data_IF_031916843672
#
_entry.id   IF_031916843672
#
_cell.length_a   1.000
_cell.length_b   1.000
_cell.length_c   1.000
_cell.angle_alpha   90.00
_cell.angle_beta   90.00
_cell.angle_gamma   90.00
#
_symmetry.space_group_name_H-M   'P 1'
#
loop_
_entity.id
_entity.type
_entity.pdbx_description
1 polymer ?
#
# COMPACT_ATOMS: atom_id res chain seq x y z
N UNK A 1 -41.44 7.73 -31.88
CA UNK A 1 -40.36 7.54 -31.27
C UNK A 1 -39.41 6.30 -31.31
N UNK A 2 -38.89 5.78 -32.55
CA UNK A 2 -38.20 5.15 -33.17
C UNK A 2 -36.75 5.51 -33.60
N UNK A 3 -35.70 5.66 -32.89
CA UNK A 3 -34.40 6.27 -33.06
C UNK A 3 -33.47 4.97 -33.05
N UNK A 4 -33.83 4.08 -32.94
CA UNK A 4 -32.78 2.63 -32.39
C UNK A 4 -33.28 1.33 -33.20
N UNK A 5 -34.13 1.30 -34.21
CA UNK A 5 -34.65 -0.26 -35.12
C UNK A 5 -33.38 -1.21 -35.39
N UNK A 6 -32.62 -0.70 -36.08
CA UNK A 6 -31.27 -0.69 -37.04
C UNK A 6 -30.24 -1.77 -35.63
N UNK A 7 -29.93 -1.40 -34.19
CA UNK A 7 -29.30 -1.79 -32.88
C UNK A 7 -30.16 -2.78 -32.78
N UNK A 8 -31.70 -2.68 -32.32
CA UNK A 8 -32.62 -3.29 -31.77
C UNK A 8 -32.85 -4.49 -32.78
N UNK A 9 -32.54 -4.12 -34.07
CA UNK A 9 -33.25 -5.24 -35.07
C UNK A 9 -31.76 -6.58 -34.36
N UNK A 10 -30.34 -5.64 -34.84
CA UNK A 10 -29.26 -6.10 -34.76
C UNK A 10 -29.13 -7.29 -33.69
N UNK A 11 -29.80 -6.59 -32.45
CA UNK A 11 -29.72 -7.23 -31.28
C UNK A 11 -30.22 -8.97 -31.04
N UNK A 12 -31.26 -8.95 -31.90
CA UNK A 12 -32.20 -10.39 -32.08
C UNK A 12 -31.53 -11.21 -32.92
N UNK A 13 -31.16 -10.36 -34.15
CA UNK A 13 -31.36 -11.43 -35.79
C UNK A 13 -29.94 -10.57 -35.84
N UNK A 14 -29.12 -10.08 -35.64
CA UNK A 14 -27.35 -9.86 -36.24
C UNK A 14 -26.62 -10.86 -36.07
N UNK A 15 -25.57 -11.03 -36.38
CA UNK A 15 -24.32 -11.80 -36.95
C UNK A 15 -24.71 -13.24 -37.60
N UNK A 16 -25.36 -12.90 -38.67
CA UNK A 16 -25.92 -14.04 -39.57
C UNK A 16 -27.10 -14.93 -38.81
N UNK A 17 -27.83 -13.87 -38.21
CA UNK A 17 -29.69 -14.02 -37.72
C UNK A 17 -29.26 -15.08 -36.11
N UNK A 18 -28.27 -15.29 -35.84
CA UNK A 18 -27.88 -15.53 -34.26
C UNK A 18 -28.26 -14.47 -33.19
N UNK A 19 -28.29 -13.26 -33.78
CA UNK A 19 -28.29 -12.41 -32.82
C UNK A 19 -26.73 -11.49 -32.13
N UNK A 20 -27.28 -10.26 -31.92
CA UNK A 20 -25.91 -9.06 -31.74
C UNK A 20 -26.00 -9.91 -29.91
N UNK A 21 -27.13 -10.04 -29.78
CA UNK A 21 -26.80 -10.93 -27.97
C UNK A 21 -25.85 -11.92 -27.28
N UNK A 22 -25.12 -12.26 -28.47
CA UNK A 22 -24.40 -13.12 -28.20
C UNK A 22 -22.54 -12.84 -27.94
N UNK A 23 -22.26 -10.95 -28.54
CA UNK A 23 -21.33 -10.72 -27.82
C UNK A 23 -21.86 -9.88 -26.21
N UNK A 24 -22.78 -9.63 -25.97
CA UNK A 24 -23.14 -9.37 -24.38
C UNK A 24 -22.71 -10.87 -23.51
N UNK A 25 -23.34 -12.16 -24.12
CA UNK A 25 -23.05 -12.83 -23.53
C UNK A 25 -21.34 -13.10 -23.68
N UNK A 26 -20.61 -13.06 -24.47
CA UNK A 26 -19.31 -13.14 -24.64
C UNK A 26 -18.71 -12.95 -23.15
N UNK A 27 -19.39 -11.29 -23.52
CA UNK A 27 -18.75 -10.16 -22.46
C UNK A 27 -18.91 -10.68 -20.85
N UNK A 28 -20.13 -11.04 -20.74
CA UNK A 28 -20.25 -11.38 -19.79
C UNK A 28 -19.99 -13.08 -19.11
N UNK A 29 -19.46 -14.24 -20.07
CA UNK A 29 -18.27 -15.25 -19.62
C UNK A 29 -17.17 -14.51 -19.70
N UNK A 30 -16.18 -13.75 -20.37
CA UNK A 30 -15.60 -13.70 -19.92
C UNK A 30 -15.20 -12.50 -18.17
N UNK A 31 -15.99 -12.04 -18.09
CA UNK A 31 -16.18 -11.26 -16.82
C UNK A 31 -16.19 -12.21 -15.43
N UNK A 32 -16.74 -13.06 -15.90
CA UNK A 32 -17.45 -14.39 -14.98
C UNK A 32 -15.83 -15.10 -14.92
N UNK A 33 -15.51 -15.78 -15.58
CA UNK A 33 -14.55 -16.26 -16.05
C UNK A 33 -13.21 -15.67 -15.34
N UNK A 34 -12.44 -14.11 -15.98
CA UNK A 34 -11.80 -13.04 -14.96
C UNK A 34 -11.83 -13.37 -13.60
N UNK A 35 -12.93 -12.63 -13.20
CA UNK A 35 -13.02 -12.88 -11.50
C UNK A 35 -13.23 -14.02 -11.16
N UNK A 36 -13.91 -15.28 -11.46
CA UNK A 36 -13.33 -16.65 -11.21
C UNK A 36 -12.07 -17.01 -11.16
N UNK A 37 -11.32 -17.28 -12.24
CA UNK A 37 -10.56 -17.42 -12.05
C UNK A 37 -8.97 -16.37 -11.52
N UNK A 38 -9.20 -15.02 -11.35
CA UNK A 38 -8.57 -14.28 -10.57
C UNK A 38 -8.89 -14.29 -8.75
N UNK A 39 -9.77 -14.35 -8.80
CA UNK A 39 -10.50 -14.49 -7.33
C UNK A 39 -9.69 -16.37 -6.72
N UNK A 40 -9.94 -17.46 -7.27
CA UNK A 40 -9.41 -18.66 -7.11
C UNK A 40 -7.97 -18.74 -6.95
N UNK A 41 -7.28 -18.15 -8.15
CA UNK A 41 -5.50 -18.41 -7.98
C UNK A 41 -5.12 -17.37 -7.15
N UNK A 42 -6.08 -16.60 -6.73
CA UNK A 42 -5.26 -15.62 -5.19
C UNK A 42 -6.13 -16.10 -3.94
N UNK A 43 -6.80 -16.75 -3.79
CA UNK A 43 -7.60 -17.65 -2.82
C UNK A 43 -8.34 -16.32 -1.97
N UNK A 44 -8.76 -15.41 -2.66
CA UNK A 44 -9.50 -13.86 -2.25
C UNK A 44 -11.18 -14.63 -1.45
N UNK A 45 -11.50 -13.79 -0.43
CA UNK A 45 -12.54 -13.98 -0.08
C UNK A 45 -13.15 -13.07 -0.60
N UNK A 46 -13.55 -12.95 -2.23
CA UNK A 46 -14.51 -12.67 -3.12
C UNK A 46 -15.50 -13.72 -3.23
N UNK A 47 -16.52 -13.89 -2.62
CA UNK A 47 -17.83 -15.23 -2.93
C UNK A 47 -18.69 -14.16 -3.07
N UNK A 48 -18.93 -13.27 -2.33
CA UNK A 48 -19.98 -11.78 -2.79
C UNK A 48 -19.94 -11.44 -4.27
N UNK A 49 -18.82 -11.64 -4.95
CA UNK A 49 -18.02 -10.68 -6.15
C UNK A 49 -18.36 -11.86 -7.27
N UNK A 50 -18.16 -13.28 -6.47
CA UNK A 50 -18.46 -14.51 -7.96
C UNK A 50 -20.02 -14.73 -7.92
N UNK A 51 -20.68 -14.66 -6.61
CA UNK A 51 -22.23 -14.89 -7.24
C UNK A 51 -22.16 -14.20 -8.10
N UNK A 52 -22.33 -12.77 -7.42
CA UNK A 52 -22.71 -11.22 -8.49
C UNK A 52 -22.79 -11.14 -9.70
N UNK A 53 -21.42 -11.22 -10.08
CA UNK A 53 -21.60 -11.45 -11.55
C UNK A 53 -21.90 -12.54 -12.21
N UNK A 54 -22.19 -13.91 -12.05
CA UNK A 54 -22.72 -15.28 -12.23
C UNK A 54 -24.36 -14.50 -12.69
N UNK A 55 -24.94 -14.56 -10.93
CA UNK A 55 -26.15 -13.90 -11.06
C UNK A 55 -26.58 -13.04 -12.09
N UNK A 56 -25.67 -11.63 -12.12
CA UNK A 56 -26.35 -10.76 -13.16
C UNK A 56 -26.42 -11.16 -14.33
N UNK A 57 -25.17 -11.96 -15.03
CA UNK A 57 -25.44 -12.06 -16.38
C UNK A 57 -26.28 -13.73 -16.50
N UNK A 58 -27.02 -14.34 -15.85
CA UNK A 58 -27.84 -15.09 -16.43
C UNK A 58 -29.24 -14.25 -16.56
N UNK A 59 -29.40 -13.03 -16.29
CA UNK A 59 -30.86 -12.00 -16.62
C UNK A 59 -30.39 -12.21 -18.44
N UNK A 60 -29.70 -12.76 -19.03
CA UNK A 60 -29.48 -13.13 -20.80
C UNK A 60 -29.93 -14.00 -20.80
N UNK A 61 -30.63 -14.76 -20.30
CA UNK A 61 -31.61 -16.20 -20.52
C UNK A 61 -32.81 -15.36 -21.43
N UNK A 62 -33.65 -14.65 -21.22
CA UNK A 62 -34.89 -14.33 -21.62
C UNK A 62 -34.56 -13.81 -23.34
N UNK A 63 -32.99 -13.45 -23.48
CA UNK A 63 -33.01 -12.91 -24.43
C UNK A 63 -32.16 -14.05 -25.47
N UNK A 64 -31.78 -15.13 -24.83
CA UNK A 64 -31.42 -16.34 -25.57
C UNK A 64 -33.12 -17.02 -25.89
N UNK A 65 -33.52 -17.03 -24.97
CA UNK A 65 -34.65 -18.24 -24.74
C UNK A 65 -35.79 -17.11 -26.42
N UNK A 66 -35.97 -16.31 -26.21
CA UNK A 66 -36.55 -15.52 -27.52
C UNK A 66 -35.79 -15.66 -28.63
N UNK A 67 -34.51 -15.81 -28.83
CA UNK A 67 -34.09 -15.83 -30.14
C UNK A 67 -34.39 -17.45 -30.56
N UNK A 68 -34.23 -18.41 -29.63
CA UNK A 68 -34.65 -19.95 -30.48
C UNK A 68 -36.23 -20.38 -30.41
N UNK A 69 -37.36 -19.70 -29.56
CA UNK A 69 -38.72 -19.32 -29.78
C UNK A 69 -39.23 -19.62 -31.13
N UNK A 70 -40.18 -20.40 -31.56
CA UNK A 70 -40.89 -20.10 -32.77
C UNK A 70 -41.55 -18.97 -33.20
N UNK A 71 -41.93 -18.83 -34.13
CA UNK A 71 -42.08 -17.13 -34.63
C UNK A 71 -43.95 -16.86 -34.25
N UNK A 72 -44.76 -17.93 -33.82
CA UNK A 72 -46.07 -17.84 -33.12
C UNK A 72 -45.96 -17.46 -31.93
N UNK A 73 -45.04 -18.15 -30.69
CA UNK A 73 -44.99 -17.53 -29.72
C UNK A 73 -44.25 -16.37 -29.67
N UNK A 74 -43.50 -16.11 -30.81
CA UNK A 74 -42.50 -14.51 -30.49
C UNK A 74 -43.48 -13.24 -30.67
N UNK A 75 -44.57 -13.95 -31.67
CA UNK A 75 -45.74 -12.94 -31.44
C UNK A 75 -46.41 -12.53 -30.24
N UNK A 76 -46.90 -13.66 -29.17
CA UNK A 76 -47.29 -13.63 -28.17
C UNK A 76 -46.07 -12.62 -27.07
N UNK A 77 -44.70 -12.57 -27.23
CA UNK A 77 -44.04 -11.75 -26.61
C UNK A 77 -43.48 -10.48 -26.82
N UNK A 78 -44.40 -9.62 -28.33
CA UNK A 78 -43.92 -8.69 -28.53
C UNK A 78 -44.47 -8.05 -27.60
N UNK A 79 -45.36 -7.56 -26.36
CA UNK A 79 -45.61 -6.72 -25.50
C UNK A 79 -44.29 -6.64 -24.40
N UNK A 80 -43.48 -7.53 -24.35
CA UNK A 80 -42.38 -7.73 -23.25
C UNK A 80 -41.08 -7.46 -23.95
N UNK A 81 -40.69 -7.53 -25.53
CA UNK A 81 -39.63 -7.86 -26.30
C UNK A 81 -39.02 -6.43 -25.84
N UNK A 82 -39.39 -5.61 -25.89
CA UNK A 82 -38.34 -4.35 -25.02
C UNK A 82 -37.75 -4.38 -23.85
N UNK A 83 -38.29 -4.82 -22.97
CA UNK A 83 -37.85 -5.02 -21.87
C UNK A 83 -36.78 -6.33 -21.98
N UNK A 84 -37.04 -7.32 -22.34
CA UNK A 84 -36.16 -8.69 -23.06
C UNK A 84 -34.46 -7.82 -23.50
N UNK A 85 -35.13 -7.34 -24.20
CA UNK A 85 -33.56 -6.03 -24.98
C UNK A 85 -32.55 -5.34 -23.61
N UNK A 86 -33.27 -4.88 -23.08
CA UNK A 86 -32.99 -3.68 -22.35
C UNK A 86 -32.39 -4.81 -21.06
N UNK A 87 -32.53 -5.56 -20.66
CA UNK A 87 -32.19 -6.94 -19.22
C UNK A 87 -30.97 -7.21 -19.99
N UNK A 88 -31.01 -7.85 -21.55
CA UNK A 88 -30.17 -8.39 -22.27
C UNK A 88 -29.33 -7.36 -22.00
N UNK A 89 -29.53 -6.60 -22.53
CA UNK A 89 -27.94 -5.73 -22.61
C UNK A 89 -27.53 -5.22 -21.41
N UNK A 90 -28.00 -5.09 -20.18
CA UNK A 90 -27.78 -4.81 -18.91
C UNK A 90 -26.95 -6.11 -18.14
N UNK A 91 -27.66 -7.26 -18.77
CA UNK A 91 -26.98 -8.61 -18.49
C UNK A 91 -25.36 -9.02 -19.02
N UNK A 92 -24.74 -8.11 -20.13
CA UNK A 92 -23.68 -7.96 -20.78
C UNK A 92 -22.90 -7.14 -20.13
N UNK A 93 -22.94 -5.88 -19.44
CA UNK A 93 -22.52 -4.31 -19.66
C UNK A 93 -22.43 -4.72 -17.79
N UNK A 94 -23.45 -4.97 -16.89
CA UNK A 94 -22.81 -5.05 -15.83
C UNK A 94 -22.38 -6.36 -15.04
N UNK A 95 -21.76 -7.22 -15.61
CA UNK A 95 -20.92 -7.78 -14.90
C UNK A 95 -19.77 -7.47 -15.48
N UNK A 96 -19.17 -6.88 -16.78
CA UNK A 96 -18.16 -6.17 -17.21
C UNK A 96 -17.50 -5.09 -15.75
N UNK A 97 -18.67 -4.06 -15.57
CA UNK A 97 -18.34 -2.99 -14.63
C UNK A 97 -17.99 -3.59 -13.47
N UNK A 98 -19.09 -4.95 -12.89
CA UNK A 98 -18.33 -5.64 -11.61
C UNK A 98 -16.93 -5.97 -11.92
N UNK A 99 -16.62 -6.94 -12.85
CA UNK A 99 -14.95 -7.21 -13.15
C UNK A 99 -14.31 -6.46 -13.06
N UNK A 100 -14.44 -4.62 -13.63
CA UNK A 100 -13.35 -3.72 -13.00
C UNK A 100 -13.54 -3.43 -11.72
N UNK A 101 -14.33 -3.43 -10.59
CA UNK A 101 -15.29 -3.12 -9.81
C UNK A 101 -14.21 -3.66 -9.00
N UNK A 102 -14.29 -5.37 -9.09
CA UNK A 102 -13.74 -6.37 -8.12
C UNK A 102 -11.98 -6.07 -8.73
N UNK A 103 -11.21 -5.51 -9.83
CA UNK A 103 -10.48 -5.53 -10.04
C UNK A 103 -9.63 -4.17 -9.41
N UNK A 104 -10.32 -3.50 -8.92
CA UNK A 104 -10.09 -2.22 -8.04
C UNK A 104 -9.76 -2.14 -6.84
N UNK A 105 -11.06 -2.96 -5.97
CA UNK A 105 -11.01 -3.47 -5.13
C UNK A 105 -10.01 -4.05 -4.54
N UNK A 106 -9.65 -5.43 -4.99
CA UNK A 106 -8.87 -6.14 -4.80
C UNK A 106 -7.62 -5.79 -5.47
N UNK A 107 -6.68 -4.34 -5.98
CA UNK A 107 -5.86 -4.25 -6.70
C UNK A 107 -4.43 -4.33 -5.42
N UNK A 108 -3.62 -5.49 -5.54
CA UNK A 108 -2.36 -5.26 -5.08
C UNK A 108 -2.92 -6.20 -3.41
N UNK A 109 -4.06 -6.72 -3.26
CA UNK A 109 -4.24 -7.68 -2.27
C UNK A 109 -3.51 -9.12 -2.22
N UNK A 110 -3.46 -9.70 -1.25
CA UNK A 110 -2.72 -10.92 -1.40
C UNK A 110 -3.24 -11.87 0.17
N UNK A 111 -3.98 -13.24 0.44
CA UNK A 111 -4.75 -13.62 1.60
C UNK A 111 -3.43 -14.33 1.68
N UNK A 112 -3.36 -14.93 3.39
CA UNK A 112 -2.86 -15.69 3.71
C UNK A 112 -3.88 -17.09 3.94
N UNK A 113 -2.93 -18.37 4.45
CA UNK A 113 -3.26 -19.20 4.71
C UNK A 113 -4.59 -19.47 5.36
N UNK A 114 -4.36 -18.67 6.83
CA UNK A 114 -4.89 -18.45 7.52
C UNK A 114 -6.86 -17.46 6.98
N UNK A 115 -6.38 -17.23 5.90
CA UNK A 115 -7.51 -16.79 5.22
C UNK A 115 -7.59 -14.91 5.40
N UNK A 116 -6.52 -14.47 5.97
CA UNK A 116 -6.48 -13.11 5.81
C UNK A 116 -6.29 -12.40 5.08
N UNK A 117 -7.07 -10.89 4.83
CA UNK A 117 -6.52 -10.25 3.36
C UNK A 117 -5.49 -9.03 3.96
N UNK A 118 -4.84 -8.66 3.23
CA UNK A 118 -3.56 -8.04 3.41
C UNK A 118 -3.05 -7.43 2.64
N UNK A 119 -1.99 -6.10 2.49
CA UNK A 119 -1.68 -5.72 1.26
C UNK A 119 -0.41 -6.18 0.29
N UNK A 120 -0.04 -6.51 -0.57
CA UNK A 120 0.56 -7.74 -1.04
C UNK A 120 2.26 -6.66 -0.67
N UNK A 121 2.33 -5.38 -0.43
CA UNK A 121 3.19 -4.80 0.20
C UNK A 121 4.02 -5.18 1.44
N UNK A 122 3.37 -5.89 2.25
CA UNK A 122 3.39 -6.27 3.61
C UNK A 122 4.40 -7.75 3.48
N UNK A 123 4.10 -8.16 2.10
CA UNK A 123 4.54 -9.76 2.29
C UNK A 123 4.41 -10.80 3.01
N UNK A 124 4.09 -10.20 4.45
CA UNK A 124 3.52 -11.41 5.58
C UNK A 124 2.08 -10.80 6.12
N UNK A 125 1.51 -11.83 6.38
CA UNK A 125 0.71 -11.64 7.34
C UNK A 125 0.11 -10.77 9.08
N UNK A 126 0.20 -9.81 8.73
CA UNK A 126 0.23 -9.37 9.64
C UNK A 126 -0.84 -9.71 11.09
N UNK A 127 -1.59 -10.38 11.23
CA UNK A 127 -2.78 -10.93 11.40
C UNK A 127 -1.94 -12.41 12.11
N UNK A 128 -1.59 -13.00 11.36
CA UNK A 128 -0.69 -14.27 11.69
C UNK A 128 0.48 -14.42 12.68
N UNK A 129 0.97 -13.19 12.66
CA UNK A 129 2.53 -12.90 13.65
C UNK A 129 1.53 -13.59 14.92
N UNK A 130 2.32 -14.46 15.66
CA UNK A 130 2.17 -14.54 16.95
C UNK A 130 2.56 -13.44 17.89
N UNK A 131 1.75 -12.35 18.56
CA UNK A 131 1.56 -11.44 19.48
C UNK A 131 2.84 -12.39 20.27
N UNK A 132 4.02 -13.01 20.44
CA UNK A 132 4.57 -13.27 21.29
C UNK A 132 5.19 -12.36 22.26
N UNK A 133 4.78 -11.42 22.73
CA UNK A 133 5.73 -9.84 23.92
C UNK A 133 5.15 -9.61 24.63
N UNK A 134 4.19 -10.78 24.92
CA UNK A 134 3.00 -10.17 26.24
C UNK A 134 3.60 -11.34 27.28
N UNK A 135 4.06 -12.62 27.60
CA UNK A 135 4.68 -12.94 28.20
C UNK A 135 6.26 -13.17 28.50
N UNK A 136 6.57 -12.18 28.62
CA UNK A 136 8.12 -12.00 29.17
C UNK A 136 8.39 -11.69 30.85
N UNK A 137 8.77 -12.62 31.10
CA UNK A 137 8.59 -12.15 32.76
C UNK A 137 10.05 -11.78 32.76
N UNK A 138 10.35 -10.43 33.56
CA UNK A 138 11.73 -10.18 33.60
C UNK A 138 12.36 -10.57 34.98
N UNK A 139 12.02 -11.47 35.09
CA UNK A 139 12.87 -12.43 36.52
C UNK A 139 13.67 -13.61 36.06
N UNK A 140 13.58 -14.03 34.73
CA UNK A 140 14.59 -15.12 34.42
C UNK A 140 15.34 -14.85 33.74
N UNK A 141 15.99 -13.47 33.77
CA UNK A 141 17.62 -13.30 33.95
C UNK A 141 18.74 -13.75 34.49
N UNK A 142 19.14 -15.02 33.85
CA UNK A 142 20.42 -15.42 34.50
C UNK A 142 21.01 -14.76 34.41
N UNK A 143 21.61 -14.26 35.82
CA UNK A 143 22.58 -13.44 35.92
C UNK A 143 24.05 -14.28 35.85
N UNK A 144 24.63 -14.33 34.49
CA UNK A 144 25.74 -14.82 34.22
C UNK A 144 26.49 -14.24 33.31
N UNK A 145 27.61 -13.12 33.23
CA UNK A 145 28.53 -13.21 32.20
C UNK A 145 28.24 -12.09 30.92
N UNK A 146 28.81 -11.01 31.74
CA UNK A 146 28.92 -9.90 30.80
C UNK A 146 30.07 -9.03 31.18
N UNK A 147 31.27 -9.37 31.49
CA UNK A 147 32.54 -8.85 32.32
C UNK A 147 32.83 -7.63 31.37
N UNK A 148 32.33 -6.39 32.04
CA UNK A 148 32.77 -5.43 31.99
C UNK A 148 34.01 -4.44 32.62
N UNK A 149 35.13 -4.02 31.88
CA UNK A 149 35.94 -4.12 32.90
C UNK A 149 35.68 -2.54 33.57
N UNK A 150 36.37 -2.28 34.75
CA UNK A 150 36.99 -0.64 35.41
C UNK A 150 37.63 -0.21 34.41
N UNK A 151 36.69 1.03 34.25
CA UNK A 151 37.79 2.45 34.05
C UNK A 151 37.03 3.71 34.75
N UNK A 152 36.48 3.87 35.91
CA UNK A 152 36.32 4.76 36.78
C UNK A 152 36.82 6.28 36.13
N UNK A 153 35.87 7.19 35.52
CA UNK A 153 36.18 8.60 36.22
C UNK A 153 35.46 9.47 35.25
N UNK A 154 34.28 9.97 35.85
CA UNK A 154 34.29 11.71 35.91
C UNK A 154 33.06 12.12 36.33
N UNK A 155 32.85 12.12 37.58
CA UNK A 155 31.29 12.86 38.38
C UNK A 155 31.53 14.95 37.82
N UNK A 156 30.54 15.04 37.14
CA UNK A 156 29.92 16.53 37.54
C UNK A 156 28.51 16.20 36.87
N UNK A 157 27.52 16.61 37.51
CA UNK A 157 26.99 17.23 38.69
C UNK A 157 26.41 18.82 37.84
N UNK A 158 25.18 19.38 38.23
CA UNK A 158 24.91 20.97 38.37
C UNK A 158 23.99 21.05 37.42
N UNK A 159 22.08 21.10 37.74
CA UNK A 159 21.17 22.29 38.14
C UNK A 159 20.62 23.08 37.03
N UNK A 160 19.45 22.55 36.93
CA UNK A 160 18.28 24.12 37.33
C UNK A 160 18.01 24.51 35.63
N UNK A 161 16.58 24.52 35.23
CA UNK A 161 15.83 26.09 35.66
C UNK A 161 14.33 25.67 35.24
N UNK A 162 13.83 25.95 35.59
CA UNK A 162 11.95 25.88 35.45
C UNK A 162 11.33 27.50 34.50
N UNK A 163 10.80 27.78 33.45
CA UNK A 163 10.53 28.94 33.51
C UNK A 163 8.91 28.64 32.91
N UNK A 164 8.38 29.26 33.07
CA UNK A 164 6.52 28.90 33.01
C UNK A 164 6.19 29.97 31.86
N UNK A 165 5.09 29.57 30.71
CA UNK A 165 3.72 30.15 30.46
C UNK A 165 3.65 31.61 29.53
N UNK A 166 3.51 31.75 28.28
CA UNK A 166 2.06 32.35 28.10
C UNK A 166 1.54 32.21 26.92
N UNK A 167 0.16 32.11 26.65
CA UNK A 167 -0.41 31.48 25.51
C UNK A 167 -0.35 32.88 24.40
N UNK A 168 -0.79 32.64 22.95
CA UNK A 168 -2.53 33.41 22.38
C UNK A 168 -2.50 32.82 20.94
N UNK A 169 -3.85 32.21 20.60
CA UNK A 169 -4.14 32.32 19.72
C UNK A 169 -4.01 32.82 18.47
N UNK A 170 -4.55 31.74 17.42
CA UNK A 170 -4.70 32.42 16.28
C UNK A 170 -4.75 31.28 14.53
N UNK A 171 -5.99 30.42 14.30
CA UNK A 171 -6.48 29.34 14.03
C UNK A 171 -6.41 30.09 12.22
N UNK A 172 -5.59 29.03 11.03
CA UNK A 172 -5.66 29.02 9.73
C UNK A 172 -5.69 27.43 9.26
N UNK A 173 -6.53 27.10 8.39
CA UNK A 173 -7.21 26.00 7.84
C UNK A 173 -6.31 25.23 7.17
N UNK A 174 -4.77 25.27 7.23
CA UNK A 174 -4.12 24.21 6.71
C UNK A 174 -3.34 23.31 7.70
N UNK A 175 -4.54 22.65 8.36
CA UNK A 175 -3.98 21.84 9.45
C UNK A 175 -4.36 20.18 9.46
N UNK A 176 -4.15 19.55 7.54
CA UNK A 176 -4.92 18.44 8.16
C UNK A 176 -3.85 17.26 7.33
N UNK A 177 -2.42 17.68 6.62
CA UNK A 177 -1.58 17.02 5.89
C UNK A 177 -0.17 17.08 6.64
N UNK A 178 -0.19 17.41 8.54
CA UNK A 178 1.02 16.60 8.71
C UNK A 178 1.26 15.82 10.35
N UNK A 179 -0.19 14.75 10.27
CA UNK A 179 -0.83 14.11 11.42
C UNK A 179 -0.24 12.89 11.36
N UNK A 180 0.64 12.53 10.69
CA UNK A 180 1.07 10.99 10.56
C UNK A 180 2.93 10.97 10.78
N UNK A 181 3.67 12.27 11.55
CA UNK A 181 5.02 12.03 11.52
C UNK A 181 5.28 13.41 12.87
N UNK A 182 5.26 12.21 13.97
CA UNK A 182 5.58 12.87 15.25
C UNK A 182 5.15 12.72 16.50
N UNK A 183 3.64 11.96 16.79
CA UNK A 183 3.33 11.70 17.64
C UNK A 183 4.07 10.56 18.39
N UNK A 184 5.01 10.80 19.04
CA UNK A 184 5.46 9.80 19.68
C UNK A 184 4.81 9.51 20.79
N UNK A 185 4.49 8.45 21.62
CA UNK A 185 3.69 7.95 22.71
C UNK A 185 4.18 8.36 24.21
N UNK A 186 3.87 9.76 24.09
CA UNK A 186 4.75 10.31 25.11
C UNK A 186 3.76 9.65 26.89
N UNK A 187 4.69 8.75 27.46
CA UNK A 187 3.12 8.82 29.05
C UNK A 187 3.99 10.03 29.56
N UNK A 188 2.81 10.63 30.31
CA UNK A 188 3.10 11.67 31.64
C UNK A 188 2.96 10.89 32.53
N UNK A 189 4.14 10.58 33.39
CA UNK A 189 4.64 10.28 34.99
C UNK A 189 5.09 10.85 35.82
N UNK A 190 4.53 10.23 37.11
CA UNK A 190 4.64 11.51 38.25
C UNK A 190 6.64 11.94 38.45
N UNK A 191 7.13 11.11 37.38
CA UNK A 191 8.67 12.11 37.58
C UNK A 191 8.96 13.11 36.37
N UNK A 192 7.59 12.78 35.32
CA UNK A 192 7.95 13.94 34.17
C UNK A 192 7.17 13.16 32.79
N UNK A 193 7.92 13.92 31.55
CA UNK A 193 7.06 13.33 29.92
C UNK A 193 8.21 11.97 29.76
N UNK A 194 7.80 10.76 29.76
CA UNK A 194 8.81 9.98 29.27
C UNK A 194 8.50 9.38 28.19
N UNK A 195 9.37 9.80 27.24
CA UNK A 195 9.43 8.79 25.52
C UNK A 195 9.58 7.46 24.87
N UNK A 196 8.72 6.76 24.82
CA UNK A 196 8.68 5.35 24.40
C UNK A 196 10.57 4.60 24.22
N UNK A 197 11.16 4.29 24.24
CA UNK A 197 12.50 3.98 23.76
C UNK A 197 11.75 3.26 22.28
N UNK A 198 13.15 3.99 21.88
CA UNK A 198 13.05 3.56 19.82
C UNK A 198 13.01 2.27 20.02
N UNK A 199 11.66 1.74 19.44
CA UNK A 199 11.82 0.58 18.46
C UNK A 199 12.77 -0.01 17.58
N UNK A 200 13.89 -0.74 17.78
CA UNK A 200 14.52 -0.78 16.81
C UNK A 200 14.32 -2.16 15.78
N UNK A 201 14.27 -1.25 14.69
CA UNK A 201 13.95 -2.16 13.62
C UNK A 201 15.06 -3.28 13.08
N UNK A 202 14.93 -4.69 12.85
CA UNK A 202 15.54 -5.49 12.14
C UNK A 202 16.48 -5.05 10.93
N UNK A 203 18.07 -5.21 11.40
CA UNK A 203 18.54 -4.53 10.10
C UNK A 203 18.57 -5.26 8.89
N UNK A 204 18.48 -4.33 7.13
CA UNK A 204 18.45 -4.62 6.09
C UNK A 204 19.82 -5.00 5.52
N UNK A 205 20.15 -6.10 4.60
CA UNK A 205 22.08 -5.57 3.77
C UNK A 205 21.90 -5.01 2.76
N UNK A 206 21.54 -3.90 3.19
CA UNK A 206 22.00 -2.67 2.52
C UNK A 206 22.33 -1.57 3.31
N UNK A 207 23.62 -0.80 2.37
CA UNK A 207 24.09 0.68 3.43
C UNK A 207 24.33 1.60 2.58
N UNK A 208 24.42 2.97 3.47
CA UNK A 208 24.69 4.03 2.97
C UNK A 208 26.29 4.21 3.27
N UNK A 209 27.09 4.55 2.13
CA UNK A 209 28.42 4.34 2.42
C UNK A 209 29.12 6.09 2.81
N UNK A 210 29.24 6.46 2.81
CA UNK A 210 30.46 7.60 3.64
C UNK A 210 31.81 7.63 2.61
N UNK A 211 32.15 8.89 2.58
CA UNK A 211 33.72 9.43 1.82
C UNK A 211 34.44 9.17 2.61
N UNK A 212 34.33 9.33 4.18
CA UNK A 212 35.28 9.16 4.95
C UNK A 212 34.94 7.62 5.32
N UNK A 213 34.79 6.86 4.84
CA UNK A 213 34.87 5.50 4.84
C UNK A 213 33.70 5.02 6.48
N UNK A 214 32.99 5.81 6.94
CA UNK A 214 32.04 5.44 7.69
C UNK A 214 30.68 4.69 6.93
N UNK A 215 29.50 4.13 8.10
CA UNK A 215 28.78 3.15 7.33
C UNK A 215 27.58 3.40 7.78
N UNK A 216 26.37 3.50 7.23
CA UNK A 216 24.95 3.45 8.13
C UNK A 216 23.73 2.25 7.42
N UNK A 217 23.79 1.31 8.43
CA UNK A 217 23.09 -0.21 7.77
C UNK A 217 22.23 0.39 7.72
N UNK A 218 20.97 0.01 6.52
CA UNK A 218 19.67 0.28 6.98
C UNK A 218 19.09 -0.55 7.68
N UNK A 219 17.57 -0.42 7.81
CA UNK A 219 16.45 -1.25 8.76
C UNK A 219 16.49 -1.81 7.56
N UNK A 220 15.48 -2.64 8.02
CA UNK A 220 13.97 -3.41 7.27
C UNK A 220 12.41 -2.62 7.79
N UNK A 221 12.02 -2.40 6.03
CA UNK A 221 11.07 -0.94 6.03
C UNK A 221 11.85 0.31 6.21
N UNK A 222 11.30 1.09 7.15
CA UNK A 222 11.91 2.16 7.50
C UNK A 222 12.99 2.55 8.15
N UNK A 223 14.39 3.45 7.23
CA UNK A 223 15.29 3.78 7.80
C UNK A 223 14.98 5.64 7.80
N UNK A 224 14.86 6.26 8.37
CA UNK A 224 14.97 7.58 8.33
C UNK A 224 16.37 8.51 8.98
N UNK A 225 16.35 9.52 7.89
CA UNK A 225 17.50 10.35 7.60
C UNK A 225 17.66 11.34 7.91
N UNK A 226 18.70 12.06 9.18
CA UNK A 226 18.30 13.81 9.20
C UNK A 226 19.54 13.86 10.07
N UNK A 227 19.81 15.03 10.85
CA UNK A 227 20.37 15.71 11.91
C UNK A 227 20.15 15.24 13.32
N UNK A 228 18.79 15.06 13.38
CA UNK A 228 18.50 14.91 14.95
C UNK A 228 18.77 13.51 14.83
N UNK A 229 18.89 13.58 16.41
CA UNK A 229 19.37 12.33 16.84
C UNK A 229 18.23 11.23 17.21
N UNK A 230 16.73 11.46 16.65
CA UNK A 230 15.70 10.46 16.58
C UNK A 230 15.93 9.84 15.47
N UNK A 231 16.66 10.28 14.28
CA UNK A 231 17.09 9.08 12.90
C UNK A 231 17.80 7.96 13.00
N UNK A 232 17.26 7.16 11.97
CA UNK A 232 18.04 5.75 12.37
C UNK A 232 19.79 6.09 11.34
N UNK A 233 19.43 6.72 10.32
CA UNK A 233 20.95 7.19 9.99
C UNK A 233 20.99 9.00 11.20
N UNK A 234 21.37 9.41 11.38
CA UNK A 234 22.49 10.52 12.22
C UNK A 234 23.22 11.05 11.04
N UNK A 235 22.79 12.26 10.33
CA UNK A 235 23.97 13.10 9.72
C UNK A 235 24.22 14.14 10.70
N UNK A 236 25.48 14.00 11.20
CA UNK A 236 25.67 15.95 12.17
C UNK A 236 26.60 16.57 10.72
N UNK A 237 25.49 17.07 10.09
CA UNK A 237 26.17 18.90 9.26
C UNK A 237 24.78 19.85 8.81
N UNK A 238 24.66 20.60 9.21
CA UNK A 238 23.98 22.02 9.37
C UNK A 238 23.35 22.10 8.05
N UNK A 239 23.76 21.47 6.67
CA UNK A 239 22.89 21.41 5.53
C UNK A 239 21.92 20.62 5.76
N UNK A 240 21.73 19.73 6.49
CA UNK A 240 20.76 18.38 6.47
C UNK A 240 19.84 18.80 7.74
N UNK A 241 18.71 18.86 7.28
CA UNK A 241 17.26 19.16 8.10
C UNK A 241 17.13 18.28 9.40
N UNK A 242 16.74 18.59 10.39
CA UNK A 242 16.24 17.77 11.36
C UNK A 242 16.08 15.69 11.37
N UNK A 243 14.78 15.78 10.34
CA UNK A 243 14.33 15.22 9.19
C UNK A 243 14.50 15.22 7.95
N UNK A 244 15.13 14.53 7.11
CA UNK A 244 15.82 14.79 6.31
C UNK A 244 14.95 14.21 4.78
N UNK A 245 15.14 13.03 5.10
CA UNK A 245 14.76 12.14 4.27
C UNK A 245 14.89 10.77 4.87
N UNK A 246 14.21 9.79 4.22
CA UNK A 246 13.78 8.23 4.76
C UNK A 246 14.04 7.23 3.62
N UNK A 247 14.50 6.03 3.34
CA UNK A 247 14.66 4.98 2.95
C UNK A 247 13.39 4.18 3.38
N UNK A 248 12.73 3.76 2.40
CA UNK A 248 11.77 2.41 2.69
C UNK A 248 12.22 1.36 1.75
N UNK A 249 12.57 0.14 2.35
CA UNK A 249 12.30 -1.59 1.77
C UNK A 249 11.09 -1.33 2.01
N UNK A 250 10.67 -1.81 0.43
CA UNK A 250 9.25 -1.94 0.18
C UNK A 250 9.38 -3.59 -0.28
N UNK A 251 10.53 -4.64 0.49
CA UNK A 251 10.72 -5.97 0.63
C UNK A 251 11.18 -6.45 -1.00
N UNK A 252 12.00 -7.62 -0.76
CA UNK A 252 13.34 -7.98 -1.05
C UNK A 252 14.34 -7.07 -1.71
N UNK A 253 14.83 -6.62 -0.53
CA UNK A 253 16.09 -5.63 -0.62
C UNK A 253 16.10 -4.47 -1.96
N UNK A 254 14.36 -4.30 -2.05
CA UNK A 254 14.42 -2.94 -3.09
C UNK A 254 13.63 -2.38 -2.38
N UNK A 255 14.71 -1.23 -2.05
CA UNK A 255 15.14 0.80 -1.75
C UNK A 255 14.33 1.89 -2.59
N UNK A 256 13.26 2.51 -1.61
CA UNK A 256 13.24 3.36 -2.25
C UNK A 256 13.40 4.72 -1.69
N UNK A 257 13.77 5.97 -2.20
CA UNK A 257 14.44 7.26 -1.35
C UNK A 257 13.09 8.27 -1.18
N UNK A 258 12.27 8.99 -0.16
CA UNK A 258 11.74 9.71 -0.34
C UNK A 258 12.31 11.00 0.84
N UNK A 259 12.59 12.42 -0.13
CA UNK A 259 12.40 13.61 0.73
C UNK A 259 11.27 13.82 1.68
N UNK A 260 11.79 14.52 2.71
CA UNK A 260 10.37 14.60 3.52
C UNK A 260 10.45 16.28 4.18
N UNK A 261 10.54 16.80 2.24
CA UNK A 261 10.30 18.59 2.62
C UNK A 261 11.88 18.85 2.96
N UNK A 262 13.29 18.37 2.67
CA UNK A 262 14.12 19.17 2.76
C UNK A 262 14.58 20.37 2.74
N UNK A 263 15.02 21.28 3.53
CA UNK A 263 15.55 22.70 3.06
C UNK A 263 16.38 22.51 2.03
N UNK A 264 17.40 21.96 1.83
CA UNK A 264 18.34 21.78 0.87
C UNK A 264 17.80 21.26 -0.05
N UNK A 265 16.73 20.19 0.47
CA UNK A 265 16.48 19.20 -1.00
C UNK A 265 17.43 17.85 -0.82
N UNK A 266 16.64 16.52 -1.09
CA UNK A 266 17.58 15.78 -1.50
C UNK A 266 18.23 15.51 -2.72
N UNK A 267 19.17 14.97 -3.31
CA UNK A 267 19.73 14.71 -4.46
C UNK A 267 20.01 13.03 -4.85
N UNK A 268 19.74 12.90 -6.28
CA UNK A 268 19.90 11.32 -6.40
C UNK A 268 20.74 11.44 -8.07
N UNK A 269 22.17 10.69 -7.89
CA UNK A 269 22.40 11.02 -9.33
C UNK A 269 23.19 12.61 -10.01
N UNK A 270 22.99 13.37 -9.08
CA UNK A 270 23.00 14.87 -9.76
C UNK A 270 21.64 15.64 -9.93
N UNK A 271 20.51 14.75 -9.98
CA UNK A 271 19.15 15.41 -9.97
C UNK A 271 18.26 15.71 -8.95
N UNK A 272 17.54 16.60 -8.80
CA UNK A 272 16.82 17.06 -7.26
C UNK A 272 15.67 15.93 -7.53
N UNK A 273 15.83 15.15 -6.36
CA UNK A 273 14.40 14.03 -5.75
C UNK A 273 13.08 14.92 -5.78
N UNK A 274 12.14 14.57 -6.92
CA UNK A 274 10.85 15.39 -7.23
C UNK A 274 10.26 14.69 -6.26
N UNK A 275 10.15 13.43 -6.70
CA UNK A 275 9.36 12.12 -6.09
C UNK A 275 9.81 10.96 -5.43
N UNK A 276 9.22 10.15 -4.91
CA UNK A 276 9.62 9.19 -4.26
C UNK A 276 10.45 7.90 -5.19
N UNK A 277 11.85 7.48 -5.37
CA UNK A 277 12.55 7.18 -6.87
C UNK A 277 13.62 5.95 -5.58
N UNK A 278 13.02 4.73 -6.98
CA UNK A 278 13.87 3.11 -6.74
C UNK A 278 15.59 3.44 -6.63
N UNK A 279 15.88 3.20 -5.17
CA UNK A 279 17.68 3.36 -5.57
C UNK A 279 18.02 2.02 -6.07
N UNK A 280 19.10 2.34 -6.86
CA UNK A 280 19.84 0.83 -7.37
C UNK A 280 21.51 0.96 -6.90
N UNK A 281 22.36 -0.33 -6.93
CA UNK A 281 23.30 -0.23 -6.38
C UNK A 281 24.41 1.18 -7.18
N UNK A 282 25.24 1.57 -6.36
CA UNK A 282 25.93 2.79 -6.65
C UNK A 282 25.14 3.83 -7.06
N UNK A 283 24.16 3.76 -6.65
CA UNK A 283 23.72 5.28 -6.72
C UNK A 283 23.66 6.19 -5.66
N UNK A 284 24.66 7.16 -5.96
CA UNK A 284 25.14 8.63 -5.57
C UNK A 284 24.24 9.30 -4.51
N UNK A 285 24.11 9.50 -3.64
CA UNK A 285 22.96 10.24 -2.62
C UNK A 285 23.54 11.53 -2.16
N UNK A 286 22.72 12.49 -2.40
CA UNK A 286 23.43 13.74 -1.68
C UNK A 286 21.96 14.31 -1.42
N UNK A 287 22.47 14.60 0.43
CA UNK A 287 21.38 15.48 1.18
C UNK A 287 22.10 16.88 1.86
N UNK A 288 21.30 17.73 1.22
CA UNK A 288 21.94 19.39 1.39
C UNK A 288 23.11 18.89 0.50
N UNK A 289 23.87 20.02 0.36
CA UNK A 289 24.70 20.83 -0.45
C UNK A 289 25.88 19.81 -0.13
N UNK A 290 26.55 19.16 0.77
CA UNK A 290 27.98 18.73 1.31
C UNK A 290 27.95 17.42 1.89
N UNK A 291 26.95 16.35 2.60
CA UNK A 291 26.64 15.26 2.94
C UNK A 291 26.47 14.04 1.50
N UNK A 292 27.77 13.65 0.70
CA UNK A 292 27.18 12.87 -0.19
C UNK A 292 27.40 11.40 0.57
N UNK A 293 26.58 10.15 -0.42
CA UNK A 293 26.69 8.75 0.18
C UNK A 293 26.34 7.88 -0.83
N UNK A 294 27.26 6.86 -0.78
CA UNK A 294 26.88 5.98 -1.99
C UNK A 294 25.98 4.31 -1.37
N UNK A 295 24.89 4.44 -2.14
CA UNK A 295 23.97 3.46 -1.75
C UNK A 295 24.58 1.96 -2.33
N UNK A 296 24.50 0.83 -1.41
CA UNK A 296 24.83 -0.41 -1.80
C UNK A 296 23.68 -1.68 -1.38
N UNK A 297 23.48 -2.25 -1.96
CA UNK A 297 22.50 -3.58 -1.44
C UNK A 297 23.49 -5.23 -2.01
N UNK A 298 23.19 -5.81 -1.00
CA UNK A 298 23.92 -7.30 -1.12
C UNK A 298 23.25 -7.94 -2.36
N UNK A 299 22.23 -7.25 -3.32
CA UNK A 299 21.37 -7.87 -4.15
C UNK A 299 22.50 -8.51 -5.42
N UNK A 300 22.68 -9.72 -4.97
CA UNK A 300 23.35 -9.98 -6.78
C UNK A 300 22.21 -10.07 -7.86
N UNK A 301 22.67 -9.26 -8.40
CA UNK A 301 21.43 -9.27 -10.05
C UNK A 301 21.73 -10.55 -10.55
#
# INVERSE_FOLDING_TARGET
MITSTDFYLWFFSGLGGIGGWLIFLLLALVSILFVVLDSSNRNLPAAGWRRGVILVSLLIIPAIVYSFVPQDIQLQMEPYLEYIFYVGILAGVIPFFMAIGYSLQFRGMEVCEKGHLYPRDLHECPQCIPQNFMDYDPSELDETQLDLGDDSDTVMDLVDDTVAVEDTVGATEEELASTELAEREFFETQVGRVGLPKKHLPKSSAFLLFPDGNSCQLNQGVTAIGRGSGNDCVLQNTYVSRNHAKIVEEGRSIFRIYDLGSSNGTWLNGRKLMKATLLENDDHIRFGDEVSVVFLSSRKI
#
